data_IF_967631404771
#
_entry.id   IF_967631404771
#
_cell.length_a   1.000
_cell.length_b   1.000
_cell.length_c   1.000
_cell.angle_alpha   90.00
_cell.angle_beta   90.00
_cell.angle_gamma   90.00
#
_symmetry.space_group_name_H-M   'P 1'
#
loop_
_entity.id
_entity.type
_entity.pdbx_description
1 polymer ?
#
# COMPACT_ATOMS: atom_id res chain seq x y z
N UNK A 1 -15.56 5.41 6.19
CA UNK A 1 -14.83 6.46 6.16
C UNK A 1 -15.28 7.80 5.30
N UNK A 2 -15.56 8.99 6.02
CA UNK A 2 -15.87 10.08 5.47
C UNK A 2 -15.23 11.46 5.34
N UNK A 3 -15.83 12.26 4.09
CA UNK A 3 -15.30 13.09 3.60
C UNK A 3 -15.81 14.24 3.85
N UNK A 4 -15.43 14.96 3.15
CA UNK A 4 -15.90 16.74 3.77
C UNK A 4 -16.58 17.21 2.02
N UNK A 5 -16.09 16.31 1.22
CA UNK A 5 -17.11 16.66 -0.53
C UNK A 5 -17.65 15.25 -0.55
N UNK A 6 -18.75 15.31 -1.66
CA UNK A 6 -19.30 14.46 -2.51
C UNK A 6 -18.15 14.13 -3.67
N UNK A 7 -17.95 12.66 -2.86
CA UNK A 7 -16.87 11.61 -3.63
C UNK A 7 -17.55 10.51 -4.47
N UNK A 8 -17.00 9.81 -5.16
CA UNK A 8 -16.94 8.31 -5.85
C UNK A 8 -15.47 7.59 -5.95
N UNK A 9 -15.93 6.37 -5.97
CA UNK A 9 -14.88 5.55 -6.32
C UNK A 9 -15.08 4.91 -7.83
N UNK A 10 -13.48 4.84 -8.25
CA UNK A 10 -13.51 4.69 -9.70
C UNK A 10 -12.59 3.36 -9.85
N UNK A 11 -13.27 2.41 -10.61
CA UNK A 11 -12.06 1.44 -11.10
C UNK A 11 -11.92 0.38 -9.65
N UNK A 12 -12.73 0.48 -8.32
CA UNK A 12 -12.41 0.05 -7.15
C UNK A 12 -11.79 -1.44 -7.37
N UNK A 13 -12.04 -2.13 -8.38
CA UNK A 13 -11.44 -3.62 -8.64
C UNK A 13 -10.11 -3.44 -8.83
N UNK A 14 -9.66 -2.71 -9.66
CA UNK A 14 -8.08 -2.54 -10.27
C UNK A 14 -7.41 -1.55 -9.49
N UNK A 15 -7.92 -0.82 -8.48
CA UNK A 15 -7.27 0.27 -8.11
C UNK A 15 -7.08 0.14 -6.28
N UNK A 16 -7.97 -0.86 -5.85
CA UNK A 16 -8.53 -0.72 -4.37
C UNK A 16 -7.46 -1.79 -3.59
N UNK A 17 -6.75 -2.23 -3.18
CA UNK A 17 -5.93 -3.44 -2.66
C UNK A 17 -5.82 -2.85 -0.96
N UNK A 18 -6.66 -4.52 -0.72
CA UNK A 18 -6.57 -4.80 0.87
C UNK A 18 -5.44 -5.40 1.52
N UNK A 19 -4.65 -4.96 2.38
CA UNK A 19 -3.57 -5.48 2.95
C UNK A 19 -3.75 -5.79 4.56
N UNK A 20 -3.75 -7.35 4.98
CA UNK A 20 -3.73 -8.57 4.12
C UNK A 20 -4.55 -8.75 3.19
N UNK A 21 -3.92 -9.40 2.09
CA UNK A 21 -4.70 -9.64 0.78
C UNK A 21 -6.06 -10.49 1.03
N UNK A 22 -7.51 -9.97 0.93
CA UNK A 22 -8.74 -10.77 0.85
C UNK A 22 -8.73 -11.94 -0.54
N UNK A 23 -9.10 -12.54 0.10
CA UNK A 23 -9.64 -14.09 -1.27
C UNK A 23 -10.53 -13.49 -1.86
N UNK A 24 -12.02 -13.17 -1.06
CA UNK A 24 -13.20 -12.39 -1.35
C UNK A 24 -13.11 -11.16 -1.80
N UNK A 25 -13.06 -10.48 -2.49
CA UNK A 25 -12.82 -8.72 -3.24
C UNK A 25 -14.23 -7.99 -2.00
N UNK A 26 -13.73 -6.86 -0.95
CA UNK A 26 -14.25 -6.23 -0.73
C UNK A 26 -15.30 -5.38 -1.32
N UNK A 27 -16.42 -5.64 -0.48
CA UNK A 27 -17.33 -4.23 -1.03
C UNK A 27 -17.80 -3.35 -0.88
N UNK A 28 -17.32 -2.58 -1.97
CA UNK A 28 -17.62 -0.97 -2.08
C UNK A 28 -18.41 -0.51 -2.01
N UNK A 29 -18.99 0.48 -1.68
CA UNK A 29 -20.41 1.04 -1.53
C UNK A 29 -20.11 2.97 -1.20
N UNK A 30 -20.62 3.29 -2.24
CA UNK A 30 -20.23 4.93 -1.79
C UNK A 30 -21.72 5.74 -1.98
N UNK A 31 -22.02 6.62 -0.74
CA UNK A 31 -22.92 7.23 -0.63
C UNK A 31 -22.27 9.24 -0.14
N UNK A 32 -23.09 9.75 -0.94
CA UNK A 32 -22.74 11.48 -0.92
C UNK A 32 -21.18 11.30 -0.48
N UNK A 33 -21.09 11.71 1.03
CA UNK A 33 -19.86 11.81 1.29
C UNK A 33 -19.18 11.03 1.82
N UNK A 34 -19.49 9.70 1.83
CA UNK A 34 -19.49 8.54 2.72
C UNK A 34 -18.68 7.38 1.71
N UNK A 35 -17.86 6.77 2.03
CA UNK A 35 -17.23 4.76 1.39
C UNK A 35 -17.61 4.17 2.84
N UNK A 36 -18.44 3.14 2.17
CA UNK A 36 -18.78 1.98 3.38
C UNK A 36 -17.88 0.93 2.19
N UNK A 37 -17.07 0.07 3.50
CA UNK A 37 -16.47 -1.10 3.11
C UNK A 37 -16.76 -2.46 3.50
N UNK A 38 -17.16 -3.23 3.21
CA UNK A 38 -17.25 -4.94 3.89
C UNK A 38 -16.28 -5.59 3.65
N UNK A 39 -15.63 -5.97 4.13
CA UNK A 39 -14.77 -7.50 4.01
C UNK A 39 -15.29 -8.88 4.18
N UNK A 40 -15.08 -9.65 3.20
CA UNK A 40 -15.80 -10.51 3.53
C UNK A 40 -14.97 -11.51 4.05
N UNK A 41 -13.84 -11.60 4.18
CA UNK A 41 -13.34 -12.52 4.80
C UNK A 41 -13.11 -12.68 6.18
N UNK A 42 -12.88 -13.63 6.90
CA UNK A 42 -12.76 -13.61 8.25
C UNK A 42 -11.18 -12.94 8.74
N UNK A 43 -11.22 -11.63 9.63
CA UNK A 43 -10.10 -11.10 9.67
C UNK A 43 -9.32 -11.68 10.68
N UNK A 44 -7.89 -12.03 10.40
CA UNK A 44 -6.75 -12.08 11.50
C UNK A 44 -7.09 -11.67 12.83
N UNK A 45 -6.70 -12.30 13.81
CA UNK A 45 -6.65 -11.76 15.34
C UNK A 45 -5.29 -10.54 15.35
N UNK A 46 -5.27 -9.60 16.33
CA UNK A 46 -4.05 -8.63 16.39
C UNK A 46 -3.24 -8.18 15.10
N UNK A 47 -4.28 -8.43 14.02
CA UNK A 47 -3.40 -7.35 12.69
C UNK A 47 -3.82 -6.33 12.01
N UNK A 48 -2.66 -5.34 11.25
CA UNK A 48 -3.11 -4.37 11.13
C UNK A 48 -3.47 -4.84 9.59
N UNK A 49 -4.07 -3.61 8.97
CA UNK A 49 -5.36 -3.69 8.24
C UNK A 49 -4.82 -2.82 6.96
N UNK A 50 -4.49 -2.71 5.94
CA UNK A 50 -4.44 -1.01 5.16
C UNK A 50 -5.23 -1.25 3.79
N UNK A 51 -6.16 -0.39 4.20
CA UNK A 51 -7.08 -0.33 2.22
C UNK A 51 -6.23 0.48 1.62
N UNK A 52 -5.93 0.31 0.43
CA UNK A 52 -5.49 1.19 -0.53
C UNK A 52 -5.83 1.46 -1.59
N UNK A 53 -6.53 2.51 -1.50
CA UNK A 53 -7.66 3.51 -2.60
C UNK A 53 -6.47 3.84 -3.83
N UNK A 54 -5.08 4.31 -3.94
CA UNK A 54 -4.38 4.45 -4.55
C UNK A 54 -5.30 6.09 -5.08
N UNK A 55 -5.56 6.34 -6.56
CA UNK A 55 -5.94 7.29 -7.09
C UNK A 55 -7.68 7.09 -7.31
N UNK A 56 -8.24 6.20 -7.18
CA UNK A 56 -9.83 5.74 -7.21
C UNK A 56 -10.90 6.59 -6.29
N UNK A 57 -10.37 7.34 -5.56
CA UNK A 57 -11.06 7.85 -4.65
C UNK A 57 -11.38 9.76 -5.35
N UNK A 58 -12.23 9.63 -6.24
CA UNK A 58 -12.58 11.43 -6.81
C UNK A 58 -13.01 11.86 -6.19
N UNK A 59 -13.23 13.53 -6.19
CA UNK A 59 -14.39 14.22 -6.31
C UNK A 59 -15.84 13.81 -7.24
N UNK A 60 -16.89 13.97 -7.18
CA UNK A 60 -18.08 13.91 -8.00
C UNK A 60 -18.26 15.23 -8.82
N UNK A 61 -18.19 16.18 -8.64
CA UNK A 61 -17.84 17.34 -9.62
C UNK A 61 -17.07 17.23 -10.48
N UNK A 62 -16.25 17.65 -9.81
CA UNK A 62 -15.12 17.97 -10.66
C UNK A 62 -14.04 16.68 -11.45
N UNK A 63 -13.96 15.28 -10.57
CA UNK A 63 -13.20 14.47 -11.16
C UNK A 63 -11.84 14.30 -10.46
N UNK A 64 -11.27 15.42 -9.91
CA UNK A 64 -10.22 15.67 -9.26
C UNK A 64 -10.04 14.42 -8.29
N UNK A 65 -8.78 13.09 -8.52
CA UNK A 65 -8.44 12.51 -7.29
C UNK A 65 -8.05 12.82 -6.12
N UNK A 66 -8.29 12.33 -5.18
CA UNK A 66 -7.54 12.86 -3.94
C UNK A 66 -6.06 12.37 -3.47
N UNK A 67 -5.78 11.59 -4.65
CA UNK A 67 -4.00 10.86 -4.78
C UNK A 67 -4.06 9.79 -3.60
N UNK A 68 -3.17 9.70 -3.54
CA UNK A 68 -2.88 8.40 -2.63
C UNK A 68 -3.78 8.06 -1.28
N UNK A 69 -4.24 7.47 -1.59
CA UNK A 69 -5.18 8.06 -0.21
C UNK A 69 -5.11 6.12 1.02
N UNK A 70 -4.68 6.17 1.78
CA UNK A 70 -4.46 4.71 2.31
C UNK A 70 -5.29 4.67 3.72
N UNK A 71 -6.64 4.00 3.74
CA UNK A 71 -7.14 3.77 5.17
C UNK A 71 -6.50 2.88 6.00
N UNK A 72 -6.33 3.14 7.76
CA UNK A 72 -5.58 1.94 8.49
C UNK A 72 -6.42 1.81 9.09
N UNK A 73 -6.71 -0.02 10.02
CA UNK A 73 -7.29 -0.26 11.26
C UNK A 73 -6.57 -1.23 12.04
N UNK A 74 -6.71 -1.83 13.06
CA UNK A 74 -6.39 -3.11 13.41
C UNK A 74 -7.53 -3.78 14.40
N UNK A 75 -7.23 -5.28 14.36
CA UNK A 75 -8.03 -6.30 15.09
C UNK A 75 -7.65 -6.64 16.57
N UNK A 76 -6.30 -5.61 16.54
CA UNK A 76 -5.83 -5.87 17.84
C UNK A 76 -5.61 -3.90 18.42
N UNK A 77 -4.99 -3.99 19.22
CA UNK A 77 -4.61 -2.94 20.37
C UNK A 77 -2.87 -2.21 19.59
N UNK A 78 -2.77 -2.04 18.56
CA UNK A 78 -1.71 -1.62 17.84
C UNK A 78 -2.05 -1.35 16.72
N UNK A 79 -1.52 -0.73 15.70
CA UNK A 79 -1.45 -0.32 14.39
C UNK A 79 0.41 -0.20 14.10
N UNK A 80 0.59 -1.54 12.85
CA UNK A 80 1.62 -1.08 13.03
C UNK A 80 2.28 0.14 11.67
N UNK A 81 2.77 0.18 11.69
CA UNK A 81 3.29 1.74 10.90
C UNK A 81 4.47 1.75 9.99
N UNK A 82 5.23 0.43 10.09
CA UNK A 82 6.58 0.48 9.43
C UNK A 82 6.02 -0.13 7.97
N UNK A 83 6.88 0.53 6.61
CA UNK A 83 7.03 0.44 5.22
C UNK A 83 7.69 -0.52 4.73
N UNK A 84 7.69 -0.94 3.10
CA UNK A 84 8.42 -1.66 2.29
C UNK A 84 7.73 -0.89 1.05
N UNK A 85 9.12 0.04 0.86
CA UNK A 85 9.06 0.64 -0.47
C UNK A 85 10.03 -0.03 -1.37
N UNK A 86 9.35 0.49 -2.74
CA UNK A 86 10.75 0.20 -3.77
C UNK A 86 10.28 -0.10 -5.54
N UNK A 87 10.88 -0.10 -6.36
CA UNK A 87 10.70 -0.16 -7.69
C UNK A 87 10.39 -1.41 -8.08
N UNK A 88 9.30 -2.16 -9.38
CA UNK A 88 9.38 -3.06 -10.09
C UNK A 88 9.87 -2.30 -11.28
N UNK A 89 11.01 -3.20 -12.36
CA UNK A 89 11.65 -2.87 -13.60
C UNK A 89 11.31 -4.08 -14.46
N UNK A 90 11.31 -3.87 -15.42
CA UNK A 90 11.86 -4.96 -16.76
C UNK A 90 13.28 -4.97 -16.40
N UNK A 91 12.98 -6.38 -16.67
CA UNK A 91 14.40 -7.17 -16.52
C UNK A 91 15.50 -6.92 -17.59
N UNK A 92 15.06 -6.80 -19.12
CA UNK A 92 15.75 -6.87 -20.32
C UNK A 92 15.82 -5.11 -20.69
N UNK A 93 15.15 -4.02 -20.48
CA UNK A 93 15.32 -2.68 -20.53
C UNK A 93 15.16 -1.57 -19.14
N UNK A 94 14.77 -2.24 -18.21
CA UNK A 94 14.69 -1.43 -17.47
C UNK A 94 13.76 -0.14 -16.98
N UNK A 95 12.18 -0.68 -18.03
CA UNK A 95 11.29 -0.02 -17.93
C UNK A 95 9.97 -0.89 -16.43
N UNK A 96 9.40 0.82 -16.31
CA UNK A 96 8.98 0.45 -15.47
C UNK A 96 7.92 -0.33 -15.20
N UNK A 97 7.42 -1.48 -14.53
CA UNK A 97 6.13 -2.42 -14.09
C UNK A 97 4.40 -1.88 -13.94
N UNK A 98 3.64 -1.56 -14.49
CA UNK A 98 2.72 -0.34 -13.68
C UNK A 98 1.99 -2.14 -13.04
N UNK A 99 1.15 -1.78 -11.91
CA UNK A 99 0.07 -2.69 -11.82
C UNK A 99 0.71 -4.14 -11.58
N UNK A 100 1.55 -4.48 -11.21
CA UNK A 100 2.32 -5.26 -10.72
C UNK A 100 1.62 -5.47 -8.92
N UNK A 101 1.54 -6.63 -8.51
CA UNK A 101 1.49 -7.28 -6.86
C UNK A 101 2.69 -7.43 -6.42
N UNK A 102 3.06 -6.46 -5.94
CA UNK A 102 3.92 -6.71 -4.78
C UNK A 102 3.60 -7.29 -3.51
N UNK A 103 4.54 -7.80 -3.09
CA UNK A 103 3.96 -9.18 -1.52
C UNK A 103 5.56 -9.64 -1.03
N UNK A 104 5.10 -9.46 0.59
CA UNK A 104 6.11 -10.16 1.59
C UNK A 104 5.52 -11.28 2.20
N UNK A 105 6.75 -11.55 1.94
CA UNK A 105 6.68 -13.40 3.43
C UNK A 105 7.83 -12.96 4.47
N UNK A 106 6.98 -13.17 5.83
CA UNK A 106 8.03 -13.73 6.68
C UNK A 106 8.28 -14.87 7.04
N UNK A 107 7.92 -15.72 6.11
CA UNK A 107 8.70 -17.20 5.85
C UNK A 107 9.38 -17.18 4.58
N UNK A 108 10.95 -17.28 5.31
CA UNK A 108 12.06 -17.07 4.12
C UNK A 108 12.54 -18.40 3.60
N UNK A 109 11.31 -19.45 3.60
CA UNK A 109 11.97 -20.89 2.99
C UNK A 109 11.33 -20.33 1.50
N UNK A 110 12.07 -21.10 0.52
CA UNK A 110 12.11 -20.63 -0.63
C UNK A 110 11.12 -21.19 -1.55
N UNK A 111 10.13 -22.36 -0.71
CA UNK A 111 9.00 -22.60 -1.02
C UNK A 111 7.55 -22.00 -0.88
N UNK A 112 7.70 -20.45 0.36
CA UNK A 112 6.86 -20.11 0.92
C UNK A 112 5.87 -19.31 -0.46
N UNK A 113 6.85 -18.82 -1.33
CA UNK A 113 5.73 -18.01 -2.05
C UNK A 113 4.85 -18.87 -3.36
N UNK A 114 5.55 -20.09 -3.34
CA UNK A 114 4.16 -21.14 -4.39
C UNK A 114 2.99 -21.78 -2.73
N UNK A 115 3.78 -21.91 -2.04
CA UNK A 115 2.50 -22.66 -0.83
C UNK A 115 1.85 -22.33 0.44
N UNK A 116 1.65 -20.73 0.09
CA UNK A 116 1.50 -19.58 1.16
C UNK A 116 1.01 -18.20 0.13
N UNK A 117 -0.30 -17.71 0.78
CA UNK A 117 -0.56 -16.70 -0.05
C UNK A 117 0.44 -15.40 0.46
N UNK A 118 0.57 -14.13 -0.12
CA UNK A 118 1.39 -12.91 0.38
C UNK A 118 0.83 -12.61 1.79
N UNK A 119 1.72 -12.19 3.00
CA UNK A 119 0.89 -11.53 3.84
C UNK A 119 0.76 -10.16 4.16
N UNK A 120 1.13 -9.68 3.16
CA UNK A 120 1.14 -8.09 2.38
C UNK A 120 1.48 -7.71 1.22
N UNK A 121 0.49 -6.86 1.11
CA UNK A 121 0.56 -6.60 -0.70
C UNK A 121 0.64 -5.22 -0.90
N UNK A 122 1.29 -4.70 -2.23
CA UNK A 122 0.99 -3.74 -2.71
C UNK A 122 0.94 -3.54 -4.40
N UNK A 123 0.15 -2.67 -4.71
CA UNK A 123 0.79 -2.68 -6.49
C UNK A 123 1.46 -1.61 -6.44
N UNK A 124 2.12 -1.51 -7.97
CA UNK A 124 2.84 -0.87 -8.21
C UNK A 124 2.20 0.04 -9.66
N UNK A 125 2.92 1.12 -8.97
CA UNK A 125 2.24 2.88 -9.85
C UNK A 125 2.64 3.05 -11.45
N UNK A 126 2.72 3.55 -12.15
CA UNK A 126 2.76 3.71 -13.32
C UNK A 126 4.28 4.28 -13.77
N UNK A 127 4.97 4.47 -12.20
CA UNK A 127 6.56 4.66 -12.37
C UNK A 127 6.85 3.28 -11.91
N UNK A 128 6.38 2.07 -11.78
CA UNK A 128 6.92 1.03 -11.12
C UNK A 128 6.89 1.05 -9.49
N UNK A 129 6.66 2.08 -8.98
CA UNK A 129 7.12 2.16 -7.61
C UNK A 129 5.89 1.59 -7.31
N UNK A 130 5.79 0.88 -5.78
CA UNK A 130 5.20 0.53 -4.07
C UNK A 130 5.47 0.76 -3.29
N UNK A 131 4.35 0.98 -2.29
CA UNK A 131 4.69 1.22 -1.29
C UNK A 131 3.51 0.14 -0.60
N UNK A 132 4.23 -0.76 0.39
CA UNK A 132 3.50 -1.91 1.30
C UNK A 132 3.66 -1.02 2.79
N UNK A 133 2.55 -0.52 2.95
CA UNK A 133 2.42 -0.02 4.34
C UNK A 133 1.59 -0.60 5.51
N UNK A 134 1.58 -0.61 6.53
CA UNK A 134 1.11 -1.58 8.02
C UNK A 134 1.94 -2.73 8.41
N UNK A 135 3.14 -2.78 8.23
CA UNK A 135 4.42 -3.89 7.82
C UNK A 135 4.73 -3.89 9.80
N UNK A 136 4.98 -5.03 10.37
CA UNK A 136 5.17 -4.94 11.59
C UNK A 136 6.86 -5.10 11.24
N UNK A 137 7.33 -4.72 12.31
CA UNK A 137 8.81 -5.17 12.42
C UNK A 137 9.03 -6.66 12.56
N UNK A 138 9.77 -7.11 11.77
CA UNK A 138 10.22 -8.28 11.68
C UNK A 138 11.27 -8.32 10.33
N UNK A 139 11.75 -9.70 9.39
CA UNK A 139 12.91 -10.08 8.59
C UNK A 139 11.54 -10.45 7.55
N UNK A 140 11.10 -10.04 6.09
CA UNK A 140 11.04 -10.26 5.43
C UNK A 140 11.37 -10.39 3.98
N UNK A 141 10.77 -11.41 3.01
CA UNK A 141 11.53 -11.30 1.52
C UNK A 141 10.06 -10.84 0.86
N UNK A 142 10.60 -9.93 -0.25
CA UNK A 142 9.70 -9.23 -1.16
C UNK A 142 9.86 -10.18 -2.58
N UNK A 143 8.43 -10.28 -3.01
CA UNK A 143 8.07 -10.73 -4.45
C UNK A 143 6.94 -9.82 -5.07
N UNK A 144 7.40 -9.57 -6.25
CA UNK A 144 6.78 -9.44 -7.72
C UNK A 144 6.10 -10.37 -8.18
N UNK A 145 5.04 -10.38 -8.69
CA UNK A 145 4.16 -11.26 -8.83
C UNK A 145 3.13 -10.60 -9.82
N UNK A 146 3.18 -11.24 -11.43
CA UNK A 146 2.00 -10.67 -12.33
C UNK A 146 0.68 -12.16 -11.88
N UNK A 147 0.28 -12.05 -10.81
CA UNK A 147 -0.97 -13.09 -10.52
C UNK A 147 -2.18 -12.53 -11.27
N UNK A 148 -2.30 -13.43 -11.84
CA UNK A 148 -3.68 -13.91 -12.72
C UNK A 148 -4.93 -14.30 -12.29
N UNK A 149 -4.97 -14.98 -11.49
CA UNK A 149 -6.13 -15.70 -11.03
C UNK A 149 -6.42 -15.46 -9.41
N UNK A 150 -5.36 -14.27 -8.84
CA UNK A 150 -5.88 -13.41 -7.55
C UNK A 150 -5.73 -14.26 -6.30
N UNK A 151 -5.02 -15.19 -6.16
CA UNK A 151 -5.02 -16.10 -5.24
C UNK A 151 -3.72 -15.76 -4.33
N UNK A 152 -2.94 -15.08 -4.30
CA UNK A 152 -2.15 -14.10 -4.24
C UNK A 152 -0.67 -14.63 -3.88
N UNK A 153 -0.65 -15.96 -4.48
CA UNK A 153 0.71 -17.08 -4.42
C UNK A 153 1.40 -16.76 -5.52
N UNK A 154 2.52 -17.80 -6.31
CA UNK A 154 2.84 -18.26 -7.60
C UNK A 154 2.11 -19.25 -7.70
N UNK A 155 1.74 -19.53 -9.05
CA UNK A 155 1.73 -20.64 -9.98
C UNK A 155 2.06 -20.30 -10.91
N UNK A 156 2.53 -21.75 -11.65
CA UNK A 156 3.58 -21.94 -12.51
C UNK A 156 2.92 -21.46 -13.90
N UNK A 157 3.83 -20.82 -14.33
CA UNK A 157 3.12 -19.80 -15.65
C UNK A 157 3.05 -18.43 -15.29
N UNK A 158 2.85 -17.85 -14.24
CA UNK A 158 2.95 -16.55 -14.66
C UNK A 158 4.26 -16.10 -14.02
N UNK A 159 4.84 -14.52 -14.36
CA UNK A 159 5.90 -14.10 -13.87
C UNK A 159 6.16 -13.04 -12.64
N UNK A 160 6.91 -13.93 -12.41
CA UNK A 160 8.02 -13.29 -10.74
C UNK A 160 9.02 -13.16 -10.99
N UNK A 161 9.56 -12.08 -9.73
CA UNK A 161 10.55 -11.59 -9.78
C UNK A 161 10.46 -11.71 -8.25
N UNK A 162 11.75 -11.33 -7.39
CA UNK A 162 11.81 -11.59 -6.06
C UNK A 162 13.49 -10.69 -5.58
N UNK A 163 13.22 -10.04 -4.35
CA UNK A 163 14.84 -9.57 -3.97
C UNK A 163 15.33 -10.59 -3.23
N UNK A 164 16.73 -10.40 -3.65
CA UNK A 164 17.80 -11.98 -3.15
C UNK A 164 17.96 -11.53 -1.74
N UNK A 165 18.13 -10.22 -0.99
CA UNK A 165 18.09 -9.57 0.26
C UNK A 165 16.74 -9.93 0.68
N UNK A 166 16.76 -9.97 2.27
CA UNK A 166 16.11 -10.21 3.27
C UNK A 166 15.76 -8.56 3.55
N UNK A 167 14.45 -7.89 3.61
CA UNK A 167 13.95 -6.82 4.30
C UNK A 167 13.89 -6.14 5.79
N UNK A 168 14.48 -5.85 6.38
CA UNK A 168 13.88 -5.34 8.09
C UNK A 168 13.64 -3.71 8.01
N UNK A 169 12.44 -4.07 8.05
CA UNK A 169 11.89 -2.50 8.15
C UNK A 169 12.19 -2.04 9.54
N UNK A 170 12.57 -0.83 9.60
CA UNK A 170 12.76 -0.07 10.55
C UNK A 170 12.30 1.51 10.50
N UNK A 171 12.14 2.03 11.49
CA UNK A 171 12.10 3.34 12.25
C UNK A 171 12.75 3.97 12.79
N UNK A 172 13.06 5.51 12.28
CA UNK A 172 14.05 6.36 13.70
C UNK A 172 13.28 7.91 13.64
N UNK A 173 13.88 8.12 14.74
CA UNK A 173 13.60 9.80 14.77
C UNK A 173 14.29 10.58 13.73
N UNK A 174 13.94 11.64 13.23
CA UNK A 174 14.81 12.67 12.52
C UNK A 174 13.97 13.81 12.56
N UNK A 175 14.61 15.13 12.39
CA UNK A 175 14.23 16.25 12.76
C UNK A 175 14.36 17.36 11.33
N UNK A 176 13.18 17.58 10.57
CA UNK A 176 13.55 18.10 9.14
C UNK A 176 13.20 19.96 9.88
N UNK A 177 13.29 20.52 8.98
CA UNK A 177 13.28 22.10 8.62
C UNK A 177 12.14 22.65 7.83
N UNK A 178 11.20 23.46 8.59
CA UNK A 178 10.32 23.58 7.84
C UNK A 178 9.99 25.10 8.25
N UNK A 179 9.80 25.40 6.51
CA UNK A 179 10.05 26.95 6.36
C UNK A 179 8.20 27.64 6.10
N UNK A 180 8.20 27.95 7.19
CA UNK A 180 6.92 29.16 7.41
C UNK A 180 7.59 30.44 6.54
N UNK A 181 6.37 30.36 5.30
CA UNK A 181 6.65 32.06 4.26
C UNK A 181 5.58 32.88 4.98
N UNK A 182 6.32 34.09 4.95
CA UNK A 182 5.28 35.70 5.72
C UNK A 182 4.45 35.66 4.32
N UNK A 183 5.29 36.04 3.12
CA UNK A 183 4.45 35.81 1.64
C UNK A 183 5.23 35.00 0.65
N UNK A 184 4.77 34.71 -0.62
CA UNK A 184 5.42 34.23 -2.03
C UNK A 184 7.05 34.55 -1.81
N UNK A 185 7.38 35.73 -1.13
CA UNK A 185 9.38 36.17 -1.38
C UNK A 185 9.64 35.69 -0.45
N UNK A 186 9.15 36.23 0.95
CA UNK A 186 9.78 36.82 2.22
C UNK A 186 9.55 35.19 2.98
N UNK A 187 10.55 34.67 3.82
CA UNK A 187 10.63 33.32 4.95
C UNK A 187 10.38 34.32 5.80
N UNK A 188 9.15 34.07 6.56
CA UNK A 188 8.71 34.52 8.15
C UNK A 188 9.80 33.81 9.41
N UNK A 189 10.06 32.36 9.17
CA UNK A 189 11.03 31.34 10.40
C UNK A 189 11.34 30.64 9.60
N UNK A 190 12.05 29.99 10.20
CA UNK A 190 12.58 28.09 9.78
C UNK A 190 12.29 27.79 11.03
N UNK A 191 11.59 26.48 11.55
CA UNK A 191 11.76 25.48 12.80
C UNK A 191 12.27 24.12 12.36
N UNK A 192 12.68 23.46 13.46
CA UNK A 192 13.03 22.14 13.49
C UNK A 192 11.68 21.60 14.08
N UNK A 193 11.56 20.90 13.39
CA UNK A 193 9.94 19.82 13.17
C UNK A 193 10.83 18.41 13.30
N UNK A 194 10.27 17.46 14.65
CA UNK A 194 10.39 16.66 14.82
C UNK A 194 9.77 15.31 13.86
N UNK A 195 10.23 14.51 13.37
CA UNK A 195 9.52 13.17 12.42
C UNK A 195 10.30 11.94 12.82
N UNK A 196 9.45 11.42 12.10
CA UNK A 196 9.65 9.87 11.78
C UNK A 196 10.26 9.00 10.54
N UNK A 197 10.99 8.49 10.08
CA UNK A 197 11.37 7.66 9.11
C UNK A 197 10.87 6.86 9.22
N UNK A 198 10.31 5.88 8.52
CA UNK A 198 10.03 4.41 8.32
C UNK A 198 10.59 3.66 7.35
#
# INVERSE_FOLDING_TARGET
IAFDELIKVENAQEKVIVSPPQINMPEIKTAGKRISIELLDTLKPATTYTIDFSDAIVDSNEGNPLGNFTYYFSTGNRVDTLEVAGYVLQADNLEPVKGILVGLHSNLADSAFTTQPFMRVARTDGNGHFCIKGVAPGTYRAYALKDMDNDFRYVRGEMLAFSRDSIRPSSYPDIRRDTLWADTVHIDTIRSVPFTHY
#
